data_IF_258475362934
#
_entry.id   IF_258475362934
#
_cell.length_a   1.000
_cell.length_b   1.000
_cell.length_c   1.000
_cell.angle_alpha   90.00
_cell.angle_beta   90.00
_cell.angle_gamma   90.00
#
_symmetry.space_group_name_H-M   'P 1'
#
loop_
_entity.id
_entity.type
_entity.pdbx_description
1 polymer ?
#
# COMPACT_ATOMS: atom_id res chain seq x y z
N UNK A 1 -0.83 10.71 10.34
CA UNK A 1 -0.92 10.31 8.91
C UNK A 1 0.34 10.01 8.52
N UNK A 2 0.54 9.18 7.44
CA UNK A 2 1.56 8.68 7.69
C UNK A 2 1.97 8.92 5.37
N UNK A 3 3.07 9.60 5.19
CA UNK A 3 3.54 10.02 3.93
C UNK A 3 4.66 8.89 3.81
N UNK A 4 4.63 7.88 2.25
CA UNK A 4 5.46 8.02 2.02
C UNK A 4 6.85 8.18 0.50
N UNK A 5 7.98 8.69 1.15
CA UNK A 5 8.35 9.51 -0.18
C UNK A 5 9.45 8.23 -0.68
N UNK A 6 9.52 8.11 -1.99
CA UNK A 6 10.62 7.30 -2.80
C UNK A 6 11.05 7.87 -3.72
N UNK A 7 12.53 7.48 -4.59
CA UNK A 7 12.60 7.94 -5.84
C UNK A 7 14.18 7.91 -5.82
N UNK A 8 15.04 8.07 -6.99
CA UNK A 8 16.56 7.61 -6.96
C UNK A 8 16.92 8.54 -6.28
N UNK A 9 18.34 8.54 -5.66
CA UNK A 9 19.15 8.94 -4.95
C UNK A 9 19.81 10.38 -5.76
N UNK A 10 19.72 11.30 -5.03
CA UNK A 10 19.97 12.79 -5.41
C UNK A 10 19.03 13.33 -5.94
N UNK A 11 17.71 12.88 -6.14
CA UNK A 11 16.43 13.31 -6.77
C UNK A 11 16.26 14.53 -6.04
N UNK A 12 16.72 15.17 -4.43
CA UNK A 12 15.81 16.44 -4.14
C UNK A 12 15.03 15.74 -3.02
N UNK A 13 14.61 14.25 -2.62
CA UNK A 13 13.94 14.32 -1.96
C UNK A 13 14.06 14.80 -0.63
N UNK A 14 15.55 15.24 0.08
CA UNK A 14 15.66 15.58 1.11
C UNK A 14 15.15 16.80 1.57
N UNK A 15 15.65 17.61 0.31
CA UNK A 15 15.38 18.97 0.15
C UNK A 15 13.44 19.69 -0.13
N UNK A 16 12.83 18.38 -0.73
CA UNK A 16 11.26 18.41 -1.01
C UNK A 16 10.57 18.47 0.43
N UNK A 17 11.04 17.01 1.77
CA UNK A 17 10.92 16.70 2.68
C UNK A 17 11.14 17.96 4.13
N UNK A 18 12.34 18.97 3.72
CA UNK A 18 12.75 19.88 4.14
C UNK A 18 11.48 20.63 4.13
N UNK A 19 10.90 21.35 3.34
CA UNK A 19 9.95 21.94 2.66
C UNK A 19 8.32 21.96 3.30
N UNK A 20 8.46 20.69 2.85
CA UNK A 20 7.21 20.14 3.17
C UNK A 20 6.75 19.86 4.85
N UNK A 21 8.08 19.88 5.68
CA UNK A 21 7.96 20.21 6.93
C UNK A 21 7.67 21.87 7.30
N UNK A 22 8.03 22.40 6.61
CA UNK A 22 7.95 23.75 6.92
C UNK A 22 6.75 24.01 6.89
N UNK A 23 5.66 23.58 5.88
CA UNK A 23 4.57 24.23 4.99
C UNK A 23 3.56 23.50 6.01
N UNK A 24 4.00 22.05 6.40
CA UNK A 24 2.82 21.04 7.25
C UNK A 24 3.18 22.03 8.66
N UNK A 25 4.13 22.59 9.19
CA UNK A 25 4.03 23.27 10.51
C UNK A 25 3.60 24.80 10.84
N UNK A 26 3.50 25.19 9.13
CA UNK A 26 2.83 26.56 9.01
C UNK A 26 0.72 26.38 9.34
N UNK A 27 0.89 25.22 8.93
CA UNK A 27 -0.43 24.34 9.26
C UNK A 27 -0.85 23.71 10.82
N UNK A 28 -0.19 23.45 11.49
CA UNK A 28 -0.03 23.51 12.71
C UNK A 28 0.00 22.19 13.12
N UNK A 29 0.89 21.09 11.71
CA UNK A 29 0.99 19.75 12.33
C UNK A 29 2.28 19.32 12.47
N UNK A 30 2.47 18.60 13.64
CA UNK A 30 4.15 17.91 13.93
C UNK A 30 4.52 17.10 12.65
N UNK A 31 5.45 17.02 12.47
CA UNK A 31 6.28 16.50 11.20
C UNK A 31 7.66 15.45 12.00
N UNK A 32 7.12 14.06 11.77
CA UNK A 32 8.34 13.26 12.09
C UNK A 32 9.02 13.11 11.08
N UNK A 33 9.89 12.56 10.89
CA UNK A 33 10.83 12.22 9.40
C UNK A 33 11.61 10.67 9.72
N UNK A 34 11.27 9.71 9.14
CA UNK A 34 11.75 8.43 9.50
C UNK A 34 12.77 8.36 8.13
N UNK A 35 14.10 8.19 8.52
CA UNK A 35 14.87 7.92 7.33
C UNK A 35 15.53 6.04 7.44
N UNK A 36 15.66 5.84 6.32
CA UNK A 36 16.19 4.37 5.73
C UNK A 36 17.35 4.43 4.97
N UNK A 37 18.48 3.90 5.65
CA UNK A 37 19.36 3.46 4.52
C UNK A 37 19.28 2.36 3.27
N UNK A 38 19.61 2.63 2.26
CA UNK A 38 19.70 1.56 1.29
C UNK A 38 20.00 0.27 1.28
N UNK A 39 20.58 0.01 2.57
CA UNK A 39 21.56 -1.22 2.64
C UNK A 39 20.71 -2.10 3.78
N UNK A 40 19.89 -1.64 4.61
CA UNK A 40 19.45 -2.35 5.48
C UNK A 40 18.52 -3.89 5.42
N UNK A 41 19.25 -4.36 5.85
CA UNK A 41 19.22 -6.37 5.66
C UNK A 41 18.20 -6.76 5.70
N UNK A 42 16.72 -6.41 6.27
CA UNK A 42 15.95 -7.02 6.39
C UNK A 42 14.24 -6.13 6.00
N UNK A 43 13.60 -6.35 5.29
CA UNK A 43 12.37 -5.93 5.21
C UNK A 43 11.31 -6.15 6.71
N UNK A 44 11.31 -7.19 7.41
CA UNK A 44 10.61 -6.75 8.69
C UNK A 44 10.75 -5.59 9.57
N UNK A 45 11.53 -4.74 9.33
CA UNK A 45 11.68 -3.82 9.88
C UNK A 45 10.82 -3.23 10.01
N UNK A 46 10.12 -2.88 8.68
CA UNK A 46 9.11 -1.72 8.55
C UNK A 46 8.01 -2.00 9.23
N UNK A 47 7.54 -3.50 9.60
CA UNK A 47 6.22 -3.92 10.33
C UNK A 47 6.26 -3.14 11.72
N UNK A 48 7.03 -3.53 12.47
CA UNK A 48 7.03 -2.83 14.02
C UNK A 48 7.02 -1.20 13.51
N UNK A 49 8.19 -0.45 12.65
CA UNK A 49 8.08 1.15 12.75
C UNK A 49 6.27 1.51 12.13
N UNK A 50 5.90 0.78 11.31
CA UNK A 50 4.96 1.09 10.41
C UNK A 50 3.73 1.10 11.83
N UNK A 51 3.46 -0.56 12.56
CA UNK A 51 2.71 -0.51 13.52
C UNK A 51 2.76 1.06 14.50
N UNK A 52 3.88 1.20 14.86
CA UNK A 52 4.46 2.34 15.88
C UNK A 52 3.67 3.86 15.02
N UNK A 53 3.31 4.00 14.14
CA UNK A 53 3.34 5.39 13.57
C UNK A 53 2.26 5.26 13.02
N UNK A 54 1.09 3.94 12.68
CA UNK A 54 -0.75 4.32 13.12
C UNK A 54 -0.98 4.31 14.90
N UNK A 55 -0.49 3.48 15.22
CA UNK A 55 -0.36 3.34 16.84
C UNK A 55 -1.04 4.64 17.46
N UNK A 56 0.01 6.08 16.51
CA UNK A 56 -0.27 7.18 17.58
C UNK A 56 -1.32 8.20 16.90
N UNK A 57 -2.01 7.97 17.86
CA UNK A 57 -3.26 8.25 18.10
C UNK A 57 -3.43 9.82 17.96
N UNK A 58 -2.86 10.76 17.03
CA UNK A 58 -2.74 12.37 16.55
C UNK A 58 -3.11 12.14 15.11
N UNK A 59 -4.21 12.90 14.74
CA UNK A 59 -4.64 13.69 13.88
C UNK A 59 -3.66 14.89 13.48
N UNK A 60 -2.82 15.64 14.30
CA UNK A 60 -2.01 16.72 14.14
C UNK A 60 -0.62 16.00 13.76
N UNK A 61 0.09 14.63 13.58
CA UNK A 61 1.18 14.18 13.52
C UNK A 61 1.01 13.99 11.85
N UNK A 62 2.31 14.30 11.28
CA UNK A 62 2.49 14.04 9.49
C UNK A 62 3.60 13.08 9.58
N UNK A 63 3.73 11.85 9.84
CA UNK A 63 5.15 10.84 9.46
C UNK A 63 5.39 10.37 8.17
N UNK A 64 6.59 11.23 7.63
CA UNK A 64 7.29 11.27 6.28
C UNK A 64 8.32 10.13 6.30
N UNK A 65 8.25 9.12 5.64
CA UNK A 65 8.84 7.77 4.99
C UNK A 65 10.24 8.14 4.42
N UNK A 66 11.15 8.39 4.28
CA UNK A 66 12.39 8.93 3.33
C UNK A 66 12.53 7.05 3.41
N UNK A 67 12.64 6.89 1.72
CA UNK A 67 13.12 5.57 1.39
C UNK A 67 12.32 4.21 2.22
N UNK A 68 11.87 3.47 1.46
CA UNK A 68 10.90 2.38 1.64
C UNK A 68 10.97 1.13 1.38
N UNK A 69 10.30 0.22 1.09
CA UNK A 69 10.05 -0.91 0.07
C UNK A 69 10.27 -1.23 -1.30
N UNK A 70 9.94 0.35 -1.68
CA UNK A 70 10.19 0.66 -3.02
C UNK A 70 11.46 0.70 -3.38
N UNK A 71 12.49 1.66 -2.62
CA UNK A 71 13.68 0.99 -3.22
C UNK A 71 14.37 -0.40 -2.48
N UNK A 72 13.90 -0.98 -1.74
CA UNK A 72 14.43 -1.99 -1.84
C UNK A 72 14.30 -3.04 -3.11
N UNK A 73 13.18 -2.71 -3.72
CA UNK A 73 13.09 -3.32 -5.25
C UNK A 73 13.96 -2.77 -6.17
N UNK A 74 14.11 -1.67 -5.86
CA UNK A 74 14.63 -1.00 -6.94
C UNK A 74 16.22 -1.23 -6.65
N UNK A 75 17.00 -1.24 -5.99
CA UNK A 75 17.91 -1.41 -5.39
C UNK A 75 18.48 -2.77 -5.43
N UNK A 76 17.80 -3.62 -4.68
CA UNK A 76 17.96 -4.93 -5.13
C UNK A 76 18.02 -5.21 -6.31
N UNK A 77 17.50 -5.21 -7.19
CA UNK A 77 17.55 -5.39 -8.99
C UNK A 77 18.51 -4.85 -9.11
N UNK A 78 19.17 -3.46 -9.45
CA UNK A 78 19.93 -2.70 -9.97
C UNK A 78 21.44 -3.42 -9.37
N UNK A 79 21.79 -3.90 -8.29
CA UNK A 79 22.50 -4.50 -7.41
C UNK A 79 22.95 -5.99 -7.05
N UNK A 80 21.81 -6.26 -7.76
CA UNK A 80 22.22 -7.78 -7.55
C UNK A 80 21.34 -8.56 -6.74
N UNK A 81 20.78 -7.79 -5.76
CA UNK A 81 21.06 -8.15 -4.23
C UNK A 81 19.63 -9.46 -4.33
N UNK A 82 20.42 -10.29 -3.28
CA UNK A 82 18.90 -11.44 -2.97
C UNK A 82 18.03 -11.03 -1.82
N UNK A 83 17.56 -10.69 -2.16
CA UNK A 83 16.41 -9.85 -1.21
C UNK A 83 14.66 -10.41 -1.38
N UNK A 84 13.83 -10.56 -0.72
CA UNK A 84 12.42 -11.13 -0.40
C UNK A 84 11.95 -10.09 -1.55
N UNK A 85 12.12 -8.67 -1.23
CA UNK A 85 11.46 -7.60 -1.86
C UNK A 85 11.81 -7.49 -3.30
N UNK A 86 13.17 -7.81 -3.44
CA UNK A 86 13.80 -7.50 -4.56
C UNK A 86 13.31 -8.37 -6.04
N UNK A 87 12.78 -9.65 -5.72
CA UNK A 87 12.20 -10.53 -6.64
C UNK A 87 10.81 -10.01 -6.36
N UNK A 88 10.08 -9.65 -5.52
CA UNK A 88 8.36 -9.94 -5.46
C UNK A 88 7.80 -8.01 -4.84
N UNK A 89 8.26 -7.17 -5.94
CA UNK A 89 7.88 -5.65 -5.83
C UNK A 89 6.10 -5.94 -4.79
N UNK A 90 5.33 -6.34 -4.94
CA UNK A 90 4.48 -6.60 -4.89
C UNK A 90 3.90 -7.17 -3.46
N UNK A 91 4.73 -7.88 -2.81
CA UNK A 91 4.75 -8.11 -1.62
C UNK A 91 5.18 -7.01 -0.89
N UNK A 92 5.82 -6.09 -0.87
CA UNK A 92 6.07 -4.99 -0.30
C UNK A 92 5.18 -3.93 -0.30
N UNK A 93 4.53 -3.62 -1.44
CA UNK A 93 2.59 -2.96 -1.02
C UNK A 93 1.86 -3.35 -0.30
N UNK A 94 1.90 -4.91 -0.57
CA UNK A 94 0.65 -6.18 -0.05
C UNK A 94 1.02 -6.19 1.53
N UNK A 95 1.84 -6.00 2.07
CA UNK A 95 2.61 -5.85 3.19
C UNK A 95 2.58 -4.37 4.36
N UNK A 96 3.23 -3.66 3.19
CA UNK A 96 2.84 -2.47 3.52
C UNK A 96 2.70 -1.46 3.53
N UNK A 97 2.60 -1.18 1.74
CA UNK A 97 1.91 -0.16 1.21
C UNK A 97 0.50 0.00 1.15
N UNK A 98 -0.10 -1.15 1.28
CA UNK A 98 -1.52 -0.30 1.94
C UNK A 98 -1.66 -0.08 3.67
N UNK A 99 -1.24 0.44 4.66
CA UNK A 99 -1.38 1.13 5.55
C UNK A 99 -1.51 2.60 5.27
N UNK A 100 -1.23 3.05 3.84
CA UNK A 100 -1.81 4.65 3.50
C UNK A 100 -2.12 4.48 1.94
N UNK A 101 -2.89 5.30 1.39
CA UNK A 101 -2.65 6.06 -0.02
C UNK A 101 -1.94 7.19 -0.37
N UNK A 102 -1.26 7.12 0.77
CA UNK A 102 -0.24 8.99 0.13
C UNK A 102 1.29 8.02 0.26
N UNK A 103 1.54 7.97 -1.09
CA UNK A 103 2.68 7.53 -1.33
C UNK A 103 3.36 7.92 -2.79
N UNK A 104 4.38 8.72 -2.70
CA UNK A 104 4.81 9.67 -3.71
C UNK A 104 6.20 8.92 -4.28
N UNK A 105 6.66 9.22 -5.51
CA UNK A 105 7.95 9.01 -6.03
C UNK A 105 8.16 10.09 -6.68
N UNK A 106 9.32 10.44 -6.24
CA UNK A 106 10.27 11.84 -6.59
C UNK A 106 10.88 11.69 -7.85
N UNK A 107 10.97 12.29 -8.76
CA UNK A 107 11.97 11.45 -10.15
C UNK A 107 12.48 13.01 -10.62
N UNK A 108 13.35 12.96 -11.39
CA UNK A 108 14.42 13.93 -11.50
C UNK A 108 14.86 13.39 -12.96
N UNK A 109 15.43 14.27 -13.78
CA UNK A 109 15.87 13.80 -15.12
C UNK A 109 17.31 13.32 -14.89
N UNK A 110 17.62 12.26 -15.44
CA UNK A 110 18.40 11.67 -15.14
C UNK A 110 20.05 11.90 -15.73
N UNK A 111 20.10 12.83 -16.41
CA UNK A 111 21.59 13.63 -16.95
C UNK A 111 21.65 14.34 -15.35
N UNK A 112 20.62 15.27 -15.01
CA UNK A 112 20.91 15.72 -13.82
C UNK A 112 20.99 15.62 -12.36
N UNK A 113 20.55 14.11 -11.92
CA UNK A 113 20.95 12.81 -11.14
C UNK A 113 22.41 12.80 -11.68
N UNK A 114 22.94 12.25 -13.07
CA UNK A 114 24.58 11.80 -13.13
C UNK A 114 25.19 13.08 -12.50
N UNK A 115 24.71 14.35 -12.61
CA UNK A 115 25.87 15.52 -12.36
C UNK A 115 25.82 15.71 -10.91
N UNK A 116 24.61 15.44 -10.02
CA UNK A 116 24.29 15.57 -8.60
C UNK A 116 25.39 14.51 -8.39
N UNK A 117 25.55 13.37 -8.67
CA UNK A 117 26.29 12.05 -7.85
C UNK A 117 27.52 12.46 -7.84
N UNK A 118 28.21 11.53 -6.57
CA UNK A 118 29.32 11.83 -5.87
C UNK A 118 29.86 10.37 -5.59
N UNK A 119 31.25 10.49 -5.13
CA UNK A 119 32.21 8.85 -4.40
C UNK A 119 31.46 7.75 -3.97
N UNK A 120 30.15 9.05 -2.92
CA UNK A 120 29.08 8.06 -2.19
C UNK A 120 28.12 7.26 -2.29
N UNK A 121 27.68 7.94 -3.41
CA UNK A 121 26.68 6.64 -4.39
C UNK A 121 26.45 5.42 -4.73
N UNK A 122 25.52 5.03 -4.71
CA UNK A 122 25.24 3.55 -5.51
C UNK A 122 25.87 3.60 -6.56
N UNK A 123 26.76 2.48 -6.87
CA UNK A 123 27.56 2.24 -8.43
C UNK A 123 26.06 1.43 -9.02
N UNK A 124 25.17 2.52 -9.75
CA UNK A 124 23.79 1.92 -10.47
C UNK A 124 23.69 3.01 -11.64
N UNK A 125 23.65 2.99 -12.75
CA UNK A 125 23.16 4.07 -13.60
C UNK A 125 21.93 4.51 -13.37
N UNK A 126 22.21 6.11 -13.71
CA UNK A 126 20.86 6.82 -13.18
C UNK A 126 19.82 6.80 -13.85
N UNK A 127 19.79 6.06 -15.40
CA UNK A 127 18.86 6.16 -15.60
C UNK A 127 18.08 4.97 -15.58
N UNK A 128 18.58 3.68 -15.34
CA UNK A 128 17.91 2.77 -14.51
C UNK A 128 17.22 2.92 -13.60
N UNK A 129 18.00 3.87 -12.74
CA UNK A 129 17.38 3.81 -11.57
C UNK A 129 15.80 4.47 -11.82
N UNK A 130 16.01 5.50 -12.60
CA UNK A 130 15.29 6.67 -12.62
C UNK A 130 14.00 5.38 -13.65
N UNK A 131 14.11 4.81 -14.32
CA UNK A 131 13.09 3.78 -14.99
C UNK A 131 12.14 2.86 -13.97
N UNK A 132 13.08 2.41 -13.32
CA UNK A 132 12.76 1.21 -11.99
C UNK A 132 11.81 1.96 -11.31
N UNK A 133 12.25 3.15 -10.40
CA UNK A 133 11.33 3.80 -9.66
C UNK A 133 10.35 4.41 -10.25
N UNK A 134 10.10 4.69 -11.78
CA UNK A 134 9.11 5.34 -12.93
C UNK A 134 8.25 4.01 -12.97
N UNK A 135 8.83 2.66 -13.25
CA UNK A 135 8.01 2.10 -13.81
C UNK A 135 7.14 1.45 -12.32
N UNK A 136 7.78 1.39 -11.26
CA UNK A 136 7.43 1.13 -10.07
C UNK A 136 5.48 1.81 -9.21
N UNK A 137 6.18 3.28 -9.63
CA UNK A 137 5.41 4.06 -9.43
C UNK A 137 3.82 3.83 -10.44
N UNK A 138 4.04 3.69 -11.34
CA UNK A 138 3.04 3.26 -12.74
C UNK A 138 2.61 2.37 -12.32
N UNK A 139 2.95 1.03 -11.64
CA UNK A 139 2.19 -0.41 -11.16
C UNK A 139 1.58 0.18 -10.32
N UNK A 140 2.29 0.61 -9.24
CA UNK A 140 1.28 0.48 -7.99
C UNK A 140 0.75 2.63 -7.38
N UNK A 141 0.45 2.98 -8.59
CA UNK A 141 -0.15 4.19 -8.36
C UNK A 141 0.46 5.20 -7.55
N UNK A 142 1.41 5.19 -7.21
CA UNK A 142 2.13 6.20 -6.45
C UNK A 142 2.08 7.48 -6.89
N UNK A 143 2.02 9.22 -6.81
CA UNK A 143 2.32 10.30 -7.26
C UNK A 143 3.44 10.15 -7.44
N UNK A 144 3.64 10.48 -9.01
CA UNK A 144 5.00 10.96 -9.58
C UNK A 144 5.17 12.50 -9.27
N UNK A 145 5.87 13.18 -8.72
CA UNK A 145 6.57 14.29 -8.79
C UNK A 145 7.72 14.50 -9.14
N UNK A 146 7.36 15.45 -10.49
CA UNK A 146 8.89 15.87 -11.22
C UNK A 146 9.69 16.86 -11.00
N UNK A 147 10.85 16.82 -10.58
CA UNK A 147 11.37 17.88 -10.08
C UNK A 147 12.21 18.32 -10.92
N UNK A 148 12.48 20.27 -11.36
CA UNK A 148 13.13 20.46 -12.10
C UNK A 148 14.09 21.57 -10.94
N UNK A 149 15.25 22.12 -11.74
CA UNK A 149 16.08 23.25 -11.23
C UNK A 149 15.05 23.98 -10.92
N UNK A 150 14.89 24.67 -9.27
CA UNK A 150 14.53 25.85 -8.92
C UNK A 150 13.06 25.95 -8.24
N UNK A 151 12.35 24.37 -8.31
CA UNK A 151 10.98 24.35 -7.72
C UNK A 151 10.83 23.21 -6.35
N UNK A 152 11.39 23.28 -5.20
CA UNK A 152 11.34 22.34 -4.32
C UNK A 152 9.92 23.12 -3.54
N UNK A 153 9.89 24.38 -3.20
CA UNK A 153 9.13 24.36 -2.53
C UNK A 153 7.45 24.69 -3.25
N UNK A 154 7.48 24.34 -3.97
CA UNK A 154 6.41 23.97 -5.26
C UNK A 154 6.38 22.36 -5.34
N UNK A 155 7.05 21.57 -5.53
CA UNK A 155 6.97 20.33 -5.43
C UNK A 155 6.76 19.55 -4.36
N UNK A 156 6.73 20.64 -3.27
CA UNK A 156 6.42 20.26 -1.81
C UNK A 156 5.15 20.69 -1.67
N UNK A 157 4.64 21.69 -2.21
CA UNK A 157 3.08 21.84 -2.24
C UNK A 157 2.08 20.93 -3.19
N UNK A 158 2.92 20.58 -3.86
CA UNK A 158 2.12 20.09 -4.85
C UNK A 158 2.31 18.48 -4.26
N UNK A 159 2.87 17.74 -3.41
CA UNK A 159 2.31 16.83 -2.88
C UNK A 159 1.85 16.85 -1.36
N UNK A 160 1.42 18.57 -1.20
CA UNK A 160 0.93 18.71 0.35
C UNK A 160 -0.93 18.41 0.03
N UNK A 161 -0.92 19.39 -1.13
CA UNK A 161 -2.02 19.24 -2.04
C UNK A 161 -2.81 17.87 -2.10
N UNK A 162 -1.78 17.07 -2.94
CA UNK A 162 -2.53 15.87 -3.16
C UNK A 162 -2.69 14.71 -1.95
N UNK A 163 -2.25 14.92 -0.86
CA UNK A 163 -2.27 13.97 0.10
C UNK A 163 -4.20 13.75 0.29
N UNK A 164 -3.85 12.49 0.64
CA UNK A 164 -5.54 12.06 1.56
C UNK A 164 -6.08 12.38 2.66
N UNK A 165 -5.99 13.75 3.28
CA UNK A 165 -6.81 14.26 4.12
C UNK A 165 -8.27 13.32 5.18
N UNK A 166 -7.23 11.87 5.09
CA UNK A 166 -8.51 11.34 5.45
C UNK A 166 -8.93 11.48 7.51
N UNK A 167 -10.14 12.13 7.41
CA UNK A 167 -10.65 12.03 9.05
C UNK A 167 -11.42 11.09 9.36
N UNK A 168 -11.56 10.25 8.28
CA UNK A 168 -12.10 8.92 8.28
C UNK A 168 -11.69 7.78 9.35
N UNK A 169 -12.54 7.61 10.65
CA UNK A 169 -12.58 6.34 11.66
C UNK A 169 -12.08 5.29 11.58
N UNK A 170 -11.86 5.15 10.01
CA UNK A 170 -11.29 3.72 9.46
C UNK A 170 -9.72 3.66 9.06
N UNK A 171 -9.15 3.03 9.78
CA UNK A 171 -7.26 2.70 8.86
C UNK A 171 -7.24 1.97 9.61
N UNK A 172 -5.63 1.28 9.35
CA UNK A 172 -4.87 0.30 10.18
C UNK A 172 -5.08 0.20 11.65
N UNK A 173 -4.96 -0.44 12.37
CA UNK A 173 -4.55 -2.17 11.59
C UNK A 173 -6.27 -2.73 11.03
N UNK A 174 -7.10 -2.06 11.38
CA UNK A 174 -8.68 -2.83 11.16
C UNK A 174 -9.30 -2.73 9.68
N UNK A 175 -8.81 -1.73 8.98
CA UNK A 175 -8.86 -1.56 7.93
C UNK A 175 -7.84 -1.10 6.98
N UNK A 176 -7.48 -1.50 5.68
CA UNK A 176 -6.04 -1.47 4.50
C UNK A 176 -6.55 -0.96 3.52
N UNK A 177 -5.66 -0.27 2.38
CA UNK A 177 -5.82 0.24 1.22
C UNK A 177 -6.86 1.29 1.21
N UNK A 178 -7.32 1.93 0.13
CA UNK A 178 -7.54 3.22 -0.50
C UNK A 178 -9.18 3.54 0.53
N UNK A 179 -9.34 4.61 1.41
CA UNK A 179 -10.14 4.47 2.26
C UNK A 179 -11.52 5.16 1.26
N UNK A 180 -11.72 5.37 0.01
CA UNK A 180 -12.63 5.63 -0.52
C UNK A 180 -12.38 4.19 -2.25
N UNK A 181 -12.32 3.43 -1.61
CA UNK A 181 -12.21 2.31 -2.15
C UNK A 181 -13.70 1.39 -2.55
N UNK A 182 -13.58 1.25 -4.14
CA UNK A 182 -14.92 0.99 -5.10
C UNK A 182 -15.46 -0.56 -4.28
N UNK A 183 -14.57 -1.52 -3.86
CA UNK A 183 -14.63 -2.19 -3.33
C UNK A 183 -13.74 -3.11 -1.91
N UNK A 184 -14.73 -3.90 -1.42
CA UNK A 184 -14.07 -3.68 -0.08
C UNK A 184 -14.40 -5.34 -0.06
N UNK A 185 -12.87 -6.06 0.15
CA UNK A 185 -13.19 -7.31 0.93
C UNK A 185 -13.43 -7.61 2.26
N UNK A 186 -14.20 -8.30 3.06
CA UNK A 186 -14.78 -8.49 4.46
C UNK A 186 -14.41 -10.10 4.71
N UNK A 187 -13.54 -9.83 5.10
CA UNK A 187 -13.01 -11.35 6.55
C UNK A 187 -14.12 -11.72 7.39
N UNK A 188 -13.57 -12.73 8.03
CA UNK A 188 -14.56 -13.37 9.37
C UNK A 188 -13.54 -12.41 10.40
N UNK A 189 -12.35 -13.06 10.39
CA UNK A 189 -11.60 -12.32 11.83
C UNK A 189 -10.13 -12.89 11.14
N UNK A 190 -9.22 -11.98 11.87
CA UNK A 190 -7.93 -12.13 11.50
C UNK A 190 -7.08 -12.96 12.09
N UNK A 191 -6.17 -13.93 11.23
CA UNK A 191 -5.50 -15.39 11.58
C UNK A 191 -4.40 -14.74 12.71
N UNK A 192 -4.16 -15.11 13.81
CA UNK A 192 -3.02 -15.47 14.44
C UNK A 192 -1.73 -16.14 14.13
N UNK A 193 -2.48 -16.85 13.02
CA UNK A 193 -1.70 -18.29 12.72
C UNK A 193 -1.09 -18.40 10.99
N UNK A 194 0.11 -18.76 10.85
CA UNK A 194 0.72 -18.56 9.29
C UNK A 194 0.95 -17.53 8.61
N UNK A 195 1.12 -16.89 9.50
CA UNK A 195 1.59 -15.04 9.04
C UNK A 195 3.12 -15.19 8.26
N UNK A 196 2.99 -14.90 7.31
CA UNK A 196 4.12 -14.39 6.41
C UNK A 196 4.76 -13.10 7.20
N UNK A 197 6.41 -13.25 7.38
CA UNK A 197 7.36 -12.28 7.86
C UNK A 197 6.58 -10.73 7.72
N UNK A 198 6.50 -9.70 8.11
CA UNK A 198 5.96 -8.53 7.86
C UNK A 198 4.33 -8.72 8.08
N UNK A 199 3.76 -9.96 8.01
CA UNK A 199 2.31 -9.46 8.15
C UNK A 199 1.35 -9.27 9.55
N UNK A 200 0.70 -7.69 9.04
CA UNK A 200 0.06 -7.27 10.09
C UNK A 200 -1.48 -6.56 10.09
N UNK A 201 -1.67 -6.64 8.97
CA UNK A 201 -2.56 -5.69 8.18
C UNK A 201 -3.99 -6.83 7.96
N UNK A 202 -5.50 -6.58 7.43
CA UNK A 202 -6.07 -7.81 7.18
C UNK A 202 -5.80 -8.00 5.75
N UNK A 203 -6.25 -9.66 5.64
CA UNK A 203 -6.16 -10.06 4.49
C UNK A 203 -4.59 -10.89 4.50
N UNK A 204 -3.60 -10.54 5.71
CA UNK A 204 -2.07 -10.82 5.32
C UNK A 204 -1.55 -12.49 5.74
N UNK A 205 -2.49 -13.35 6.07
CA UNK A 205 -2.38 -14.36 6.39
C UNK A 205 -1.66 -15.30 4.70
N UNK A 206 -1.04 -16.46 5.34
CA UNK A 206 -0.68 -17.33 3.67
C UNK A 206 -1.73 -17.24 2.55
N UNK A 207 -2.86 -18.01 3.05
CA UNK A 207 -4.19 -18.20 2.25
C UNK A 207 -4.69 -17.22 1.93
N UNK A 208 -4.97 -16.03 2.63
CA UNK A 208 -5.47 -14.70 2.18
C UNK A 208 -4.57 -13.90 1.73
N UNK A 209 -3.90 -13.78 1.40
CA UNK A 209 -2.26 -13.26 0.38
C UNK A 209 -2.63 -14.09 -0.95
N UNK A 210 -2.77 -15.26 -1.17
CA UNK A 210 -3.07 -16.34 -2.45
C UNK A 210 -4.32 -15.27 -3.07
N UNK A 211 -5.51 -14.98 -2.64
CA UNK A 211 -6.70 -14.50 -3.02
C UNK A 211 -6.02 -12.96 -3.52
N UNK A 212 -5.57 -12.18 -3.08
CA UNK A 212 -4.94 -11.03 -3.44
C UNK A 212 -4.04 -11.26 -4.60
N UNK A 213 -3.37 -12.07 -4.63
CA UNK A 213 -2.53 -12.17 -5.86
C UNK A 213 -3.32 -12.88 -6.98
N UNK A 214 -4.79 -13.30 -6.44
CA UNK A 214 -5.19 -13.57 -8.26
C UNK A 214 -5.89 -12.40 -8.25
N UNK A 215 -6.00 -11.02 -7.66
CA UNK A 215 -6.50 -9.65 -7.94
C UNK A 215 -4.96 -9.27 -8.61
N UNK A 216 -3.71 -9.23 -8.78
CA UNK A 216 -2.20 -8.84 -9.01
C UNK A 216 -2.55 -7.63 -8.13
N UNK A 217 -2.32 -6.74 -8.94
CA UNK A 217 -2.02 -4.79 -8.98
C UNK A 217 -3.37 -4.47 -8.34
N UNK A 218 -4.71 -4.85 -9.03
CA UNK A 218 -5.49 -4.51 -8.39
C UNK A 218 -6.14 -4.71 -7.00
N UNK A 219 -5.38 -5.45 -6.41
CA UNK A 219 -5.86 -5.50 -4.85
C UNK A 219 -5.52 -4.68 -3.99
N UNK A 220 -4.54 -3.33 -4.85
CA UNK A 220 -4.24 -2.48 -4.31
C UNK A 220 -4.90 -0.96 -4.18
N UNK A 221 -5.96 -1.01 -5.01
CA UNK A 221 -7.28 -0.39 -5.25
C UNK A 221 -8.36 -0.67 -4.23
N UNK A 222 -7.98 -1.72 -3.35
CA UNK A 222 -9.59 -2.36 -3.03
C UNK A 222 -9.26 -2.38 -1.50
N UNK A 223 -10.61 -2.26 -1.10
CA UNK A 223 -10.16 -2.34 0.63
C UNK A 223 -10.44 -3.51 1.14
N UNK A 224 -9.54 -3.72 2.10
CA UNK A 224 -9.65 -4.84 3.09
C UNK A 224 -9.68 -4.76 4.36
N UNK A 225 -10.62 -5.48 5.34
CA UNK A 225 -11.07 -5.61 6.59
C UNK A 225 -11.45 -6.99 6.46
N UNK A 226 -11.82 -6.92 8.39
CA UNK A 226 -12.77 -7.66 8.89
C UNK A 226 -13.55 -7.77 9.31
N UNK A 227 -15.07 -8.42 9.46
CA UNK A 227 -16.40 -8.69 10.19
C UNK A 227 -16.19 -8.01 11.23
N UNK A 228 -15.24 -8.84 12.28
CA UNK A 228 -15.00 -8.76 13.78
C UNK A 228 -14.17 -6.85 14.29
N UNK A 229 -13.87 -6.71 13.54
CA UNK A 229 -12.14 -5.07 13.29
C UNK A 229 -13.16 -4.08 12.85
N UNK A 230 -14.22 -3.90 12.20
CA UNK A 230 -14.84 -2.99 11.96
C UNK A 230 -16.20 -2.65 11.76
N UNK A 231 -17.14 -1.23 12.52
CA UNK A 231 -17.94 -0.95 12.72
C UNK A 231 -18.79 -1.11 11.20
N UNK A 232 -19.93 -2.02 11.06
CA UNK A 232 -21.06 -2.14 9.74
C UNK A 232 -21.09 -0.65 9.39
N UNK A 233 -20.99 0.62 9.98
CA UNK A 233 -21.57 2.03 9.21
C UNK A 233 -20.32 2.20 8.54
N UNK A 234 -19.07 1.86 8.31
CA UNK A 234 -18.21 2.55 8.25
C UNK A 234 -18.12 1.44 6.42
N UNK A 235 -18.96 0.53 6.08
CA UNK A 235 -18.97 -0.23 4.81
C UNK A 235 -20.47 0.32 4.61
N UNK A 236 -21.07 1.03 5.01
CA UNK A 236 -22.77 1.22 4.56
C UNK A 236 -22.06 2.41 2.97
N UNK A 237 -22.79 2.48 2.13
CA UNK A 237 -22.91 3.01 0.75
C UNK A 237 -21.30 2.27 -0.26
N UNK A 238 -20.63 1.64 0.25
CA UNK A 238 -19.67 0.69 -0.91
C UNK A 238 -20.27 0.12 -1.93
N UNK A 239 -19.56 0.35 -3.51
CA UNK A 239 -20.29 0.00 -4.55
C UNK A 239 -20.37 -1.12 -4.60
N UNK A 240 -19.59 -2.30 -4.36
CA UNK A 240 -19.31 -3.19 -3.73
C UNK A 240 -18.64 -3.62 -2.62
N UNK A 241 -19.07 -5.02 -1.94
CA UNK A 241 -19.02 -5.56 -1.10
C UNK A 241 -18.78 -7.13 -1.56
N UNK A 242 -17.42 -7.92 -0.98
CA UNK A 242 -17.28 -9.21 -1.41
C UNK A 242 -16.78 -9.96 0.15
N UNK A 243 -17.72 -10.31 0.46
CA UNK A 243 -17.65 -11.17 1.51
C UNK A 243 -16.58 -12.63 1.33
N UNK A 244 -15.71 -12.94 2.49
CA UNK A 244 -14.99 -13.94 2.17
C UNK A 244 -15.55 -15.11 3.12
N UNK A 245 -16.25 -16.11 3.03
CA UNK A 245 -16.75 -16.96 3.59
C UNK A 245 -18.06 -16.93 4.76
N UNK A 246 -18.98 -17.91 5.09
CA UNK A 246 -20.01 -17.63 5.61
C UNK A 246 -20.34 -16.93 6.71
N UNK A 247 -19.20 -16.91 7.26
CA UNK A 247 -19.68 -16.03 8.92
C UNK A 247 -19.54 -14.15 8.40
N UNK A 248 -18.83 -14.13 7.05
CA UNK A 248 -18.20 -12.92 6.98
C UNK A 248 -19.66 -12.59 6.28
N UNK A 249 -20.38 -13.44 5.44
CA UNK A 249 -21.44 -13.34 4.32
C UNK A 249 -22.69 -12.68 5.65
N UNK A 250 -22.77 -13.61 6.33
CA UNK A 250 -23.64 -13.22 7.65
C UNK A 250 -23.69 -12.20 8.07
N UNK A 251 -23.03 -11.39 8.68
CA UNK A 251 -22.42 -10.02 8.88
C UNK A 251 -22.56 -9.43 7.85
N UNK A 252 -22.14 -8.90 6.84
CA UNK A 252 -22.68 -8.21 5.63
C UNK A 252 -24.46 -8.27 5.00
N UNK A 253 -25.10 -9.39 5.20
CA UNK A 253 -26.19 -9.56 5.03
C UNK A 253 -27.15 -9.00 6.12
N UNK A 254 -26.28 -9.06 7.15
CA UNK A 254 -27.39 -8.31 8.60
C UNK A 254 -27.27 -7.19 8.63
N UNK A 255 -26.24 -6.81 8.83
CA UNK A 255 -25.63 -5.23 8.89
C UNK A 255 -25.14 -4.17 8.56
N UNK A 256 -24.38 -4.77 6.94
CA UNK A 256 -23.69 -3.92 6.20
C UNK A 256 -24.86 -3.21 5.19
N UNK A 257 -25.06 -4.04 4.63
CA UNK A 257 -26.10 -3.61 2.87
C UNK A 257 -26.92 -3.22 2.82
N UNK A 258 -26.99 -1.72 2.80
CA UNK A 258 -27.88 -1.02 2.12
C UNK A 258 -28.35 -1.28 0.66
N UNK A 259 -29.85 -1.21 0.41
CA UNK A 259 -30.40 -1.87 -0.69
C UNK A 259 -29.82 -1.64 -1.78
N UNK A 260 -28.77 -0.67 -2.40
CA UNK A 260 -28.49 -0.51 -3.99
C UNK A 260 -27.11 -0.81 -3.65
N UNK A 261 -26.13 -1.17 -2.77
CA UNK A 261 -24.79 -1.63 -2.54
C UNK A 261 -24.87 -3.49 -3.45
N UNK A 262 -23.73 -3.32 -4.13
CA UNK A 262 -23.02 -5.31 -4.93
C UNK A 262 -23.06 -5.68 -4.08
N UNK A 263 -23.77 -7.12 -3.43
CA UNK A 263 -22.80 -7.64 -2.75
C UNK A 263 -22.47 -9.26 -3.36
N UNK A 264 -21.10 -9.67 -3.05
CA UNK A 264 -20.85 -10.95 -3.84
C UNK A 264 -20.25 -12.21 -2.66
N UNK A 265 -20.64 -13.16 -2.69
CA UNK A 265 -20.01 -13.83 -1.61
C UNK A 265 -19.00 -14.78 -2.32
N UNK A 266 -17.51 -15.40 -1.86
CA UNK A 266 -17.40 -16.08 -2.44
C UNK A 266 -16.94 -16.98 -0.63
N UNK A 267 -16.22 -18.26 -1.44
CA UNK A 267 -15.85 -19.10 0.02
C UNK A 267 -14.69 -18.82 0.53
N UNK A 268 -14.30 -18.85 1.96
CA UNK A 268 -12.93 -18.31 2.54
C UNK A 268 -11.78 -18.95 2.04
N UNK A 269 -10.92 -17.67 1.53
CA UNK A 269 -9.52 -18.20 1.08
C UNK A 269 -9.12 -19.28 2.00
N UNK A 270 -8.74 -19.51 3.28
CA UNK A 270 -8.40 -20.62 3.95
C UNK A 270 -8.90 -22.00 3.22
N UNK A 271 -10.25 -21.90 3.25
CA UNK A 271 -10.66 -23.34 2.47
C UNK A 271 -10.39 -23.30 1.27
N UNK A 272 -10.55 -22.45 0.21
CA UNK A 272 -10.23 -22.53 -1.15
C UNK A 272 -8.61 -23.04 -1.20
N UNK A 273 -8.16 -22.43 -1.11
CA UNK A 273 -6.14 -22.71 -0.73
C UNK A 273 -5.56 -23.59 -0.25
N UNK A 274 -6.51 -24.17 1.20
CA UNK A 274 -5.99 -25.34 2.23
C UNK A 274 -6.42 -26.59 1.51
N UNK A 275 -7.20 -26.97 1.37
CA UNK A 275 -7.68 -28.18 0.49
C UNK A 275 -7.34 -28.22 -0.81
N UNK A 276 -7.08 -29.17 -1.32
CA UNK A 276 -6.73 -29.39 -3.04
C UNK A 276 -7.47 -30.71 -3.41
N UNK A 277 -8.82 -30.66 -3.65
CA UNK A 277 -9.75 -31.44 -4.16
C UNK A 277 -10.64 -30.77 -5.32
N UNK A 278 -11.35 -31.80 -5.71
CA UNK A 278 -12.15 -30.95 -6.75
C UNK A 278 -13.00 -30.43 -6.08
N UNK A 279 -13.97 -30.42 -5.24
CA UNK A 279 -14.86 -29.72 -5.00
C UNK A 279 -14.23 -28.05 -4.23
N UNK A 280 -13.10 -27.62 -4.11
CA UNK A 280 -12.65 -26.78 -4.09
C UNK A 280 -11.75 -26.21 -5.36
N UNK A 281 -11.53 -26.69 -6.54
CA UNK A 281 -11.15 -26.46 -7.29
C UNK A 281 -12.06 -25.87 -8.05
N UNK A 282 -13.46 -26.88 -8.16
CA UNK A 282 -14.35 -26.12 -8.66
C UNK A 282 -15.32 -24.61 -7.98
N UNK A 283 -14.93 -24.73 -6.61
CA UNK A 283 -15.64 -23.42 -5.79
C UNK A 283 -14.07 -21.90 -6.48
N UNK A 284 -12.77 -22.10 -6.42
CA UNK A 284 -11.89 -21.47 -6.69
C UNK A 284 -11.90 -21.16 -7.89
N UNK A 285 -13.00 -21.93 -9.16
CA UNK A 285 -12.81 -21.44 -10.26
C UNK A 285 -14.04 -20.15 -10.72
N UNK A 286 -15.30 -20.74 -9.46
CA UNK A 286 -16.54 -19.86 -9.69
C UNK A 286 -16.32 -18.53 -9.17
N UNK A 287 -14.95 -18.57 -7.99
CA UNK A 287 -14.92 -17.14 -7.53
C UNK A 287 -13.62 -16.43 -8.22
N UNK A 288 -12.96 -17.40 -8.99
CA UNK A 288 -12.03 -16.32 -9.80
C UNK A 288 -13.25 -15.65 -11.14
N UNK A 289 -14.42 -16.21 -11.49
CA UNK A 289 -15.24 -15.57 -12.29
C UNK A 289 -15.67 -14.86 -11.78
N UNK A 290 -16.18 -14.68 -10.59
CA UNK A 290 -17.28 -13.42 -9.40
C UNK A 290 -15.67 -11.99 -9.90
N UNK A 291 -14.69 -12.43 -9.39
CA UNK A 291 -13.72 -11.58 -9.04
C UNK A 291 -13.20 -10.76 -10.34
N UNK A 292 -13.38 -12.11 -11.53
CA UNK A 292 -13.48 -10.72 -13.00
C UNK A 292 -14.44 -10.30 -13.31
N UNK A 293 -15.71 -10.33 -13.09
CA UNK A 293 -16.72 -9.44 -12.72
C UNK A 293 -16.63 -8.25 -11.93
N UNK A 294 -16.20 -8.27 -10.67
CA UNK A 294 -15.55 -7.37 -9.92
C UNK A 294 -14.54 -6.43 -10.84
N UNK A 295 -13.59 -6.79 -10.95
CA UNK A 295 -12.62 -6.29 -12.12
C UNK A 295 -13.44 -5.25 -13.03
N UNK A 296 -13.85 -6.10 -14.24
CA UNK A 296 -14.45 -4.99 -15.18
C UNK A 296 -15.02 -4.12 -14.60
N UNK A 297 -16.14 -3.91 -13.87
CA UNK A 297 -17.18 -3.10 -13.27
C UNK A 297 -16.72 -2.31 -12.64
N UNK A 298 -15.75 -2.54 -11.43
CA UNK A 298 -15.38 -1.82 -10.52
C UNK A 298 -14.01 -1.33 -10.30
N UNK A 299 -13.15 -1.58 -11.68
CA UNK A 299 -11.46 -1.41 -11.37
C UNK A 299 -10.65 -1.24 -12.32
N UNK A 300 -11.57 -1.42 -13.41
CA UNK A 300 -11.41 -0.98 -14.80
C UNK A 300 -11.15 0.75 -14.80
#
# INVERSE_FOLDING_TARGET
MILIIDGPEKAGKSTIIAHLRELSQEIGLKVEVRAWGPVYPDDRIYTPKLQQDVEKDNPRVLTIWDRSWASEYVYGNLLGRDRRLSTDPWLGEWLHGRVTPNKVMILTDPEMLRMRRDDTDLPVDPVDEYNLYAEYADRFGWLKVKTEIGSPRTDALTVLTNLEWTVEPVGPPNYCGPTKAPVVFVGDRRSERDLPPGAWLPFTSRLTTLLGRELGDDAMKCGWTNAHEIPPQQLRNRKCIVSCGKNARMWVDHYVIDRDGVHINIPHPAWLYRFKNEKTAAALATAKLELERVRGRYLS
#
